data_IF_322027676002
#
_entry.id   IF_322027676002
#
_cell.length_a   1.000
_cell.length_b   1.000
_cell.length_c   1.000
_cell.angle_alpha   90.00
_cell.angle_beta   90.00
_cell.angle_gamma   90.00
#
_symmetry.space_group_name_H-M   'P 1'
#
loop_
_entity.id
_entity.type
_entity.pdbx_description
1 polymer ?
#
# COMPACT_ATOMS: atom_id res chain seq x y z
N UNK A 1 10.78 -27.81 -5.41
CA UNK A 1 10.60 -26.32 -6.43
C UNK A 1 9.80 -25.33 -4.92
N UNK A 2 10.74 -24.58 -4.67
CA UNK A 2 10.13 -23.60 -3.49
C UNK A 2 8.97 -23.00 -3.88
N UNK A 3 7.90 -23.00 -2.79
CA UNK A 3 6.49 -21.85 -3.45
C UNK A 3 7.05 -20.73 -3.02
N UNK A 4 6.60 -19.77 -4.66
CA UNK A 4 7.31 -18.40 -3.84
C UNK A 4 5.98 -17.83 -2.66
N UNK A 5 6.45 -16.96 -1.66
CA UNK A 5 6.00 -16.63 -1.01
C UNK A 5 5.18 -15.54 -1.32
N UNK A 6 4.19 -15.30 -1.56
CA UNK A 6 3.60 -13.95 -1.95
C UNK A 6 3.20 -13.41 -0.65
N UNK A 7 3.68 -11.97 -0.33
CA UNK A 7 3.58 -11.12 0.24
C UNK A 7 2.27 -10.23 0.04
N UNK A 8 2.15 -8.92 1.32
CA UNK A 8 0.73 -7.98 0.76
C UNK A 8 1.41 -7.44 0.04
N UNK A 9 2.57 -7.22 0.10
CA UNK A 9 3.11 -5.94 -1.24
C UNK A 9 3.31 -6.28 -2.05
N UNK A 10 3.33 -7.68 -2.65
CA UNK A 10 2.77 -8.04 -4.01
C UNK A 10 1.86 -8.36 -4.42
N UNK A 11 0.45 -8.91 -3.69
CA UNK A 11 -0.71 -8.76 -3.84
C UNK A 11 -1.38 -7.57 -3.95
N UNK A 12 -0.56 -6.33 -3.57
CA UNK A 12 -1.43 -4.80 -3.56
C UNK A 12 -0.48 -4.79 -5.03
N UNK A 13 0.57 -4.90 -5.39
CA UNK A 13 1.18 -4.67 -6.76
C UNK A 13 0.19 -5.52 -8.12
N UNK A 14 -0.44 -6.68 -7.84
CA UNK A 14 -1.05 -6.96 -8.72
C UNK A 14 -2.44 -6.31 -8.72
N UNK A 15 -2.94 -5.90 -7.20
CA UNK A 15 -4.58 -5.30 -7.40
C UNK A 15 -4.10 -4.23 -8.18
N UNK A 16 -3.54 -3.58 -7.59
CA UNK A 16 -3.37 -1.70 -8.18
C UNK A 16 -3.49 -1.76 -9.98
N UNK A 17 -2.24 -3.31 -10.36
CA UNK A 17 -1.46 -3.06 -11.86
C UNK A 17 -3.02 -3.27 -12.71
N UNK A 18 -4.23 -4.11 -12.25
CA UNK A 18 -5.42 -4.76 -12.31
C UNK A 18 -5.88 -3.71 -12.47
N UNK A 19 -6.44 -2.78 -11.80
CA UNK A 19 -6.93 -1.71 -11.51
C UNK A 19 -6.51 -0.36 -12.25
N UNK A 20 -5.68 -0.33 -13.02
CA UNK A 20 -5.18 0.55 -13.90
C UNK A 20 -3.69 1.47 -13.42
N UNK A 21 -3.46 1.30 -12.19
CA UNK A 21 -2.52 2.14 -11.68
C UNK A 21 -0.62 1.68 -11.88
N UNK A 22 -0.16 2.40 -12.37
CA UNK A 22 1.15 2.03 -12.55
C UNK A 22 2.29 1.78 -10.93
N UNK A 23 2.50 0.88 -10.80
CA UNK A 23 3.29 0.39 -9.97
C UNK A 23 4.54 0.61 -9.95
N UNK A 24 5.22 0.69 -8.33
CA UNK A 24 6.89 0.44 -7.92
C UNK A 24 7.36 0.43 -6.70
N UNK A 25 8.02 -0.40 -6.55
CA UNK A 25 8.51 -0.56 -4.82
C UNK A 25 9.41 0.39 -4.98
N UNK A 26 9.10 1.01 -3.74
CA UNK A 26 10.18 2.19 -3.17
C UNK A 26 10.55 2.07 -1.62
N UNK A 27 10.22 0.49 -0.81
CA UNK A 27 11.08 0.32 0.00
C UNK A 27 12.01 -0.16 -0.30
N UNK A 28 12.82 -0.22 0.98
CA UNK A 28 14.70 0.43 0.32
C UNK A 28 15.01 -1.16 1.31
N UNK A 29 15.54 -2.05 0.94
CA UNK A 29 16.17 -3.21 1.65
C UNK A 29 17.54 -2.89 2.37
N UNK A 30 18.10 -2.64 3.70
CA UNK A 30 19.38 -2.26 4.18
C UNK A 30 20.00 -3.39 3.89
N UNK A 31 21.10 -3.34 3.16
CA UNK A 31 22.46 -4.69 3.52
C UNK A 31 22.76 -5.29 4.93
N UNK A 32 22.51 -6.36 5.25
CA UNK A 32 23.21 -7.07 5.81
C UNK A 32 22.83 -6.83 7.47
N UNK A 33 21.52 -6.10 7.73
CA UNK A 33 20.12 -5.31 8.50
C UNK A 33 19.50 -6.22 8.80
N UNK A 34 19.19 -7.35 7.55
CA UNK A 34 17.46 -7.46 7.44
C UNK A 34 16.54 -6.65 7.81
N UNK A 35 16.54 -5.48 7.53
CA UNK A 35 15.32 -4.28 7.58
C UNK A 35 15.18 -3.49 6.52
N UNK A 36 13.89 -3.79 6.25
CA UNK A 36 13.58 -2.69 5.49
C UNK A 36 13.33 -1.12 5.48
N UNK A 37 13.20 -0.16 5.21
CA UNK A 37 12.86 1.26 5.20
C UNK A 37 11.59 1.54 3.78
N UNK A 38 10.43 1.75 4.47
CA UNK A 38 9.98 2.30 4.12
C UNK A 38 9.83 4.06 3.58
N UNK A 39 9.52 4.08 1.91
CA UNK A 39 9.49 5.48 1.49
C UNK A 39 8.72 6.38 2.55
N UNK A 40 10.04 7.14 3.40
CA UNK A 40 8.85 8.64 4.14
C UNK A 40 8.76 7.53 5.41
N UNK A 41 9.20 6.49 5.82
CA UNK A 41 8.35 5.69 7.04
C UNK A 41 7.12 5.41 6.78
N UNK A 42 6.64 5.06 5.70
CA UNK A 42 5.32 4.78 5.44
C UNK A 42 4.55 4.11 4.18
N UNK A 43 5.47 4.46 3.25
CA UNK A 43 5.80 4.10 1.66
C UNK A 43 5.97 2.98 1.58
N UNK A 44 5.33 1.71 0.93
CA UNK A 44 5.86 0.69 0.48
C UNK A 44 5.89 0.56 -1.20
N UNK A 45 4.97 0.73 -1.62
CA UNK A 45 4.87 1.00 -2.71
C UNK A 45 4.55 2.96 -3.50
N UNK A 46 4.79 3.29 -4.74
CA UNK A 46 4.35 4.14 -5.40
C UNK A 46 3.72 3.97 -6.50
N UNK A 47 2.54 4.64 -6.84
CA UNK A 47 1.70 4.74 -8.03
C UNK A 47 1.28 5.50 -8.28
N UNK A 48 0.63 5.51 -10.00
CA UNK A 48 -0.18 6.79 -10.10
C UNK A 48 -0.98 6.30 -11.11
N UNK A 49 -1.94 6.95 -11.38
CA UNK A 49 -3.00 6.92 -12.93
C UNK A 49 -2.86 7.63 -14.08
N UNK A 50 -2.77 7.53 -15.19
CA UNK A 50 -1.86 8.43 -16.41
C UNK A 50 -3.78 9.03 -16.54
N UNK A 51 -4.82 8.68 -16.39
CA UNK A 51 -6.25 9.21 -16.92
C UNK A 51 -6.66 9.19 -15.12
N UNK A 52 -7.21 9.74 -14.31
CA UNK A 52 -7.95 10.20 -13.44
C UNK A 52 -9.28 10.49 -14.25
N UNK A 53 -10.55 9.76 -13.49
CA UNK A 53 -11.50 9.88 -13.90
C UNK A 53 -12.15 11.31 -13.97
N UNK A 54 -12.26 12.19 -14.78
CA UNK A 54 -13.34 13.34 -14.61
C UNK A 54 -12.85 14.26 -13.87
N UNK A 55 -11.79 14.58 -13.81
CA UNK A 55 -11.12 15.75 -12.61
C UNK A 55 -10.79 15.01 -11.66
N UNK A 56 -10.30 14.52 -10.90
CA UNK A 56 -10.32 13.75 -9.84
C UNK A 56 -9.10 13.79 -9.83
N UNK A 57 -8.36 14.68 -9.66
CA UNK A 57 -6.60 14.39 -9.49
C UNK A 57 -6.32 15.23 -8.75
N UNK A 58 -4.83 15.04 -7.94
CA UNK A 58 -3.83 13.90 -8.19
C UNK A 58 -4.10 12.56 -8.22
N UNK A 59 -3.95 11.14 -9.35
CA UNK A 59 -3.91 9.95 -9.03
C UNK A 59 -2.32 9.77 -8.85
N UNK A 60 -1.49 10.35 -7.08
CA UNK A 60 -0.48 9.87 -7.75
C UNK A 60 -0.51 9.35 -5.86
N UNK A 61 -0.43 8.25 -5.27
CA UNK A 61 -0.19 7.83 -4.28
C UNK A 61 0.69 6.88 -3.62
N UNK A 62 1.26 6.75 -2.05
CA UNK A 62 1.90 5.99 -1.43
C UNK A 62 0.90 5.15 -0.97
N UNK A 63 1.44 3.75 -1.33
CA UNK A 63 1.01 2.51 -0.68
C UNK A 63 1.27 2.21 0.54
N UNK A 64 1.11 1.78 1.92
CA UNK A 64 1.29 0.87 2.38
C UNK A 64 0.43 0.02 2.93
N UNK A 65 1.27 -1.30 2.61
CA UNK A 65 0.84 -3.11 2.76
C UNK A 65 0.75 -3.85 4.20
N UNK A 66 0.13 -4.13 4.22
CA UNK A 66 -0.17 -5.07 5.90
C UNK A 66 -1.67 -5.87 5.71
N UNK A 67 -1.43 -6.86 6.81
CA UNK A 67 -2.08 -7.50 6.80
C UNK A 67 -3.85 -6.49 7.46
N UNK A 68 -5.47 -7.35 7.13
CA UNK A 68 -6.30 -5.99 7.61
C UNK A 68 -6.17 -6.24 9.52
N UNK A 69 -5.81 -7.34 10.21
CA UNK A 69 -5.80 -7.22 11.54
C UNK A 69 -5.00 -5.81 11.85
N UNK A 70 -3.89 -5.72 11.20
CA UNK A 70 -3.23 -4.29 11.39
C UNK A 70 -3.04 -3.24 11.05
N UNK A 71 -4.04 -2.51 10.33
CA UNK A 71 -4.59 -1.79 9.25
C UNK A 71 -4.91 -0.35 10.47
N UNK A 72 -5.24 -0.89 11.59
CA UNK A 72 -5.64 0.01 12.54
C UNK A 72 -4.06 1.06 13.66
N UNK A 73 -3.10 -0.09 13.65
CA UNK A 73 -1.79 0.32 13.90
C UNK A 73 -1.14 0.92 13.03
N UNK A 74 -1.29 0.67 11.58
CA UNK A 74 -0.43 1.18 10.61
C UNK A 74 -0.56 2.73 10.19
N UNK A 75 -2.51 2.80 10.21
CA UNK A 75 -3.25 3.70 10.21
C UNK A 75 -2.43 4.78 11.45
N UNK A 76 -2.58 4.18 12.70
CA UNK A 76 -2.02 5.34 13.99
C UNK A 76 -0.43 5.79 13.47
N UNK A 77 0.81 4.78 13.05
CA UNK A 77 2.07 5.01 12.74
C UNK A 77 1.93 6.07 11.58
N UNK A 78 1.15 5.80 10.66
CA UNK A 78 1.15 6.97 9.33
C UNK A 78 0.33 8.33 9.91
N UNK A 79 -0.23 8.23 10.14
CA UNK A 79 -0.62 9.81 10.99
C UNK A 79 0.40 10.27 12.06
N UNK A 80 1.09 9.87 12.70
CA UNK A 80 2.12 9.89 13.44
C UNK A 80 3.39 10.58 12.60
N UNK A 81 3.60 10.33 11.89
CA UNK A 81 4.77 10.49 10.77
C UNK A 81 4.48 12.18 9.82
N UNK A 82 5.49 13.11 10.65
CA UNK A 82 5.47 14.20 10.27
C UNK A 82 5.41 13.89 8.32
N UNK A 83 6.29 13.54 8.11
CA UNK A 83 6.45 13.07 6.12
C UNK A 83 5.00 12.97 5.75
N UNK A 84 4.57 12.25 6.54
CA UNK A 84 2.93 11.87 5.77
C UNK A 84 2.37 13.08 5.64
N UNK A 85 2.14 13.99 6.52
CA UNK A 85 1.16 15.24 6.71
C UNK A 85 1.85 15.98 5.71
N UNK A 86 3.42 16.19 5.29
CA UNK A 86 3.82 17.40 3.90
C UNK A 86 3.32 16.24 2.92
N UNK A 87 3.51 15.18 2.66
CA UNK A 87 2.98 14.33 1.48
C UNK A 87 1.84 14.64 1.20
N UNK A 88 0.37 14.56 1.91
CA UNK A 88 -0.87 15.04 1.82
C UNK A 88 -1.09 16.55 1.29
N UNK A 89 -0.10 16.94 2.43
CA UNK A 89 -0.20 19.16 1.49
C UNK A 89 0.18 19.00 0.41
N UNK A 90 1.10 18.22 0.36
CA UNK A 90 1.78 18.45 -1.64
C UNK A 90 0.93 18.10 -2.36
N UNK A 91 -0.17 17.41 -2.32
CA UNK A 91 -1.23 16.73 -2.84
C UNK A 91 -0.79 15.13 -3.55
N UNK A 92 0.11 14.87 -2.55
CA UNK A 92 0.34 13.41 -3.11
C UNK A 92 -1.07 12.75 -2.24
N UNK A 93 -1.45 11.47 -2.31
CA UNK A 93 -2.18 10.60 -1.68
C UNK A 93 -1.42 9.65 -0.90
N UNK A 94 -2.23 8.71 0.30
CA UNK A 94 -1.80 7.67 0.99
C UNK A 94 -3.34 6.35 0.78
N UNK A 95 -2.51 5.40 0.36
CA UNK A 95 -3.26 4.70 0.27
C UNK A 95 -2.76 3.46 1.55
N UNK A 96 -3.92 2.70 2.53
CA UNK A 96 -3.86 1.59 3.24
C UNK A 96 -4.43 1.01 2.30
N UNK A 97 -3.37 -0.36 2.19
CA UNK A 97 -4.23 -1.73 1.40
C UNK A 97 -3.97 -2.72 2.83
N UNK A 98 -5.06 -3.48 3.50
CA UNK A 98 -5.23 -4.55 4.69
C UNK A 98 -5.73 -5.81 4.05
N UNK A 99 -4.76 -6.62 3.86
CA UNK A 99 -5.11 -8.40 3.29
C UNK A 99 -5.73 -8.88 4.22
N UNK A 100 -6.44 -9.81 4.27
CA UNK A 100 -6.85 -11.67 4.81
C UNK A 100 -7.80 -12.30 4.25
N UNK A 101 -7.74 -13.11 4.53
CA UNK A 101 -7.96 -14.34 3.59
C UNK A 101 -9.29 -14.62 4.06
N UNK A 102 -10.05 -14.81 3.18
CA UNK A 102 -11.74 -14.96 3.77
C UNK A 102 -11.80 -16.74 3.05
N UNK A 103 -12.73 -17.20 3.91
CA UNK A 103 -13.49 -18.65 3.65
C UNK A 103 -14.70 -18.32 2.48
N UNK A 104 -14.77 -18.82 1.71
CA UNK A 104 -16.28 -18.95 0.72
C UNK A 104 -15.98 -20.37 0.59
N UNK A 105 -17.46 -21.07 1.57
CA UNK A 105 -17.74 -22.00 1.57
C UNK A 105 -15.90 -23.33 1.53
N UNK A 106 -15.68 -24.18 0.48
CA UNK A 106 -14.25 -24.55 0.78
C UNK A 106 -13.46 -24.30 0.01
N UNK A 107 -13.48 -22.78 -0.42
CA UNK A 107 -12.65 -22.12 -1.10
C UNK A 107 -12.18 -21.12 -0.29
N UNK A 108 -10.68 -20.92 -0.31
CA UNK A 108 -10.24 -19.58 0.70
C UNK A 108 -9.66 -18.35 -0.22
N UNK A 109 -10.14 -17.82 -0.01
CA UNK A 109 -9.18 -16.27 -1.00
C UNK A 109 -8.83 -14.99 -0.18
N UNK A 110 -8.46 -14.03 -0.76
CA UNK A 110 -7.66 -13.18 -0.29
C UNK A 110 -8.34 -12.16 -0.79
N UNK A 111 -8.91 -10.86 0.34
CA UNK A 111 -9.68 -10.00 0.16
C UNK A 111 -8.75 -8.81 -0.08
N UNK A 112 -8.50 -7.65 -0.19
CA UNK A 112 -8.48 -6.27 0.55
C UNK A 112 -8.90 -5.31 0.96
N UNK A 113 -8.73 -4.66 2.16
CA UNK A 113 -9.64 -3.65 2.53
C UNK A 113 -9.12 -2.55 2.52
N UNK A 114 -9.26 -1.15 0.99
CA UNK A 114 -8.67 -0.26 1.11
C UNK A 114 -9.14 1.45 1.71
N UNK A 115 -8.34 1.73 2.59
CA UNK A 115 -8.82 3.31 2.94
C UNK A 115 -7.60 4.46 2.43
N UNK A 116 -8.40 5.32 2.13
CA UNK A 116 -7.42 6.60 1.81
C UNK A 116 -7.12 7.21 3.39
N UNK A 117 -6.23 7.79 3.44
CA UNK A 117 -5.88 7.94 4.90
C UNK A 117 -5.96 9.91 4.69
N UNK A 118 -6.80 9.96 5.52
CA UNK A 118 -6.76 11.67 5.07
C UNK A 118 -6.43 12.58 6.74
N UNK A 119 -5.96 13.31 6.84
CA UNK A 119 -5.90 14.26 8.13
C UNK A 119 -7.00 15.08 8.99
#
# INVERSE_FOLDING_TARGET
>A
MRERKITPTTRSIEWLEAHGWTVDIVERRVPHAFITHDAFGFGDLLCFKSFPDRGQGPWIALVQTTTGSNMAARRTKILAESRARLWLQAGGRILLHGWRKISKGPLKTWEVREEWVTL
#
